data_IF_507374579861
#
_entry.id   IF_507374579861
#
_cell.length_a   1.000
_cell.length_b   1.000
_cell.length_c   1.000
_cell.angle_alpha   90.00
_cell.angle_beta   90.00
_cell.angle_gamma   90.00
#
_symmetry.space_group_name_H-M   'P 1'
#
loop_
_entity.id
_entity.type
_entity.pdbx_description
1 polymer ?
#
# COMPACT_ATOMS: atom_id res chain seq x y z
N UNK A 1 5.30 5.34 6.10
CA UNK A 1 5.29 3.66 6.94
C UNK A 1 3.60 3.26 6.81
N UNK A 2 2.98 2.39 7.28
CA UNK A 2 1.40 2.09 6.93
C UNK A 2 1.46 2.03 7.94
N UNK A 3 -0.14 2.88 7.76
CA UNK A 3 -1.39 3.30 9.03
C UNK A 3 -1.71 2.48 9.78
N UNK A 4 -1.37 1.39 10.28
CA UNK A 4 -2.06 0.05 10.92
C UNK A 4 -1.50 -0.63 11.90
N UNK A 5 -2.00 -0.91 12.99
CA UNK A 5 -1.00 -1.15 13.77
C UNK A 5 -0.72 -2.85 14.13
N UNK A 6 -1.17 -3.89 13.49
CA UNK A 6 -0.61 -5.06 13.37
C UNK A 6 0.39 -5.01 12.36
N UNK A 7 0.45 -4.14 11.04
CA UNK A 7 1.74 -4.15 10.48
C UNK A 7 2.76 -3.83 10.95
N UNK A 8 2.48 -2.39 11.38
CA UNK A 8 3.82 -2.07 12.50
C UNK A 8 4.48 -2.92 13.40
N UNK A 9 3.78 -4.05 13.98
CA UNK A 9 4.19 -4.15 15.34
C UNK A 9 4.87 -5.48 14.13
N UNK A 10 4.30 -6.74 13.66
CA UNK A 10 5.25 -7.35 12.47
C UNK A 10 6.52 -6.47 12.05
N UNK A 11 6.74 -5.39 11.80
CA UNK A 11 7.55 -4.90 11.37
C UNK A 11 8.59 -4.90 12.03
N UNK A 12 8.18 -4.36 13.63
CA UNK A 12 8.77 -4.21 14.75
C UNK A 12 9.51 -5.33 14.72
N UNK A 13 8.77 -6.60 15.36
CA UNK A 13 9.07 -7.86 15.57
C UNK A 13 9.82 -8.61 14.48
N UNK A 14 10.04 -8.29 13.42
CA UNK A 14 10.63 -8.93 12.34
C UNK A 14 12.45 -8.23 12.18
N UNK A 15 12.52 -7.00 13.24
CA UNK A 15 13.65 -6.26 12.98
C UNK A 15 13.94 -5.52 11.63
N UNK A 16 13.51 -6.22 10.39
CA UNK A 16 14.13 -5.49 9.37
C UNK A 16 12.80 -5.20 8.29
N UNK A 17 13.10 -4.01 7.49
CA UNK A 17 12.54 -3.76 6.17
C UNK A 17 11.49 -4.72 5.61
N UNK A 18 10.38 -4.26 5.76
CA UNK A 18 9.91 -5.66 4.85
C UNK A 18 9.12 -4.77 3.39
N UNK A 19 9.35 -5.92 2.34
CA UNK A 19 8.97 -5.45 0.80
C UNK A 19 7.76 -6.18 1.07
N UNK A 20 6.32 -5.81 0.38
CA UNK A 20 5.26 -6.38 0.62
C UNK A 20 4.67 -5.53 -0.25
N UNK A 21 4.18 -6.51 -1.69
CA UNK A 21 3.19 -5.89 -2.55
C UNK A 21 1.46 -6.78 -2.44
N UNK A 22 0.80 -6.49 -3.06
CA UNK A 22 -0.79 -6.49 -2.83
C UNK A 22 -0.59 -8.14 -2.58
N UNK A 23 -1.37 -8.84 -1.50
CA UNK A 23 -1.24 -9.97 -1.46
C UNK A 23 -2.11 -11.07 -2.16
N UNK A 24 -2.09 -11.20 -3.69
CA UNK A 24 -2.73 -11.76 -4.37
C UNK A 24 -2.24 -11.93 -5.59
N UNK A 25 -2.61 -13.22 -6.24
CA UNK A 25 -2.44 -13.54 -7.52
C UNK A 25 -2.14 -12.44 -9.03
N UNK A 26 -1.20 -12.38 -9.16
CA UNK A 26 -0.88 -11.12 -10.55
C UNK A 26 -1.81 -11.38 -11.12
N UNK A 27 -2.38 -9.94 -11.51
CA UNK A 27 -3.52 -9.55 -12.26
C UNK A 27 -4.98 -9.79 -12.05
N UNK A 28 -5.18 -9.92 -10.39
CA UNK A 28 -5.98 -10.41 -9.97
C UNK A 28 -6.56 -8.57 -9.19
N UNK A 29 -7.75 -8.33 -8.50
CA UNK A 29 -7.64 -7.51 -7.61
C UNK A 29 -7.20 -7.82 -6.46
N UNK A 30 -6.63 -6.54 -5.75
CA UNK A 30 -6.12 -6.42 -4.31
C UNK A 30 -6.92 -7.04 -3.29
N UNK A 31 -6.30 -7.84 -2.22
CA UNK A 31 -7.13 -8.55 -1.51
C UNK A 31 -7.77 -7.29 -0.39
N UNK A 32 -9.01 -7.63 0.45
CA UNK A 32 -9.06 -6.63 1.55
C UNK A 32 -9.57 -7.23 2.73
N UNK A 33 -9.44 -8.31 2.87
CA UNK A 33 -9.93 -9.15 3.61
C UNK A 33 -9.09 -10.42 3.25
N UNK A 34 -8.59 -11.05 5.03
CA UNK A 34 -7.52 -12.12 4.84
C UNK A 34 -8.25 -13.46 3.79
N UNK A 35 -9.58 -13.67 3.75
CA UNK A 35 -10.08 -14.47 2.91
C UNK A 35 -9.89 -14.35 1.28
N UNK A 36 -9.91 -13.53 0.75
CA UNK A 36 -9.39 -12.52 -0.09
C UNK A 36 -7.63 -14.03 -0.56
N UNK A 37 -6.82 -13.36 0.24
CA UNK A 37 -5.80 -13.80 0.33
C UNK A 37 -5.52 -15.77 0.59
N UNK A 38 -6.51 -16.07 1.54
CA UNK A 38 -6.89 -17.47 1.74
C UNK A 38 -7.20 -18.56 0.08
N UNK A 39 -8.24 -17.56 -0.62
CA UNK A 39 -8.72 -17.78 -1.89
C UNK A 39 -7.77 -17.94 -2.96
N UNK A 40 -6.90 -17.17 -2.86
CA UNK A 40 -5.25 -17.05 -3.82
C UNK A 40 -4.10 -17.81 -3.64
N UNK A 41 -3.93 -17.73 -2.05
CA UNK A 41 -2.48 -17.91 -1.78
C UNK A 41 -2.38 -18.83 -0.72
N UNK A 42 -3.20 -19.75 -0.43
CA UNK A 42 -3.47 -20.53 0.26
C UNK A 42 -2.34 -22.03 -0.36
N UNK A 43 -1.70 -22.65 0.46
CA UNK A 43 -0.54 -23.54 -0.35
C UNK A 43 0.45 -23.25 -0.88
N UNK A 44 1.03 -22.02 -0.90
CA UNK A 44 1.63 -20.98 -1.71
C UNK A 44 2.91 -20.25 -0.77
N UNK A 45 2.08 -19.74 0.69
CA UNK A 45 2.90 -18.74 1.79
C UNK A 45 2.57 -19.94 2.77
N UNK A 46 3.59 -19.29 3.67
CA UNK A 46 3.91 -20.04 4.98
C UNK A 46 2.74 -19.69 6.00
N UNK A 47 1.95 -18.57 5.83
CA UNK A 47 0.88 -18.17 6.40
C UNK A 47 0.12 -16.69 6.34
N UNK A 48 -0.80 -16.44 7.24
CA UNK A 48 -1.79 -15.54 6.83
C UNK A 48 -2.04 -14.85 8.50
N UNK A 49 -1.55 -13.78 8.47
CA UNK A 49 -2.15 -12.90 9.67
C UNK A 49 -3.80 -12.02 9.28
N UNK A 50 -5.05 -12.43 9.93
CA UNK A 50 -5.95 -12.25 9.67
C UNK A 50 -5.82 -11.02 10.82
N UNK A 51 -6.14 -9.41 10.51
CA UNK A 51 -6.33 -8.40 10.96
C UNK A 51 -7.77 -7.50 10.49
N UNK A 52 -8.75 -8.64 10.07
CA UNK A 52 -10.41 -8.34 9.85
C UNK A 52 -9.82 -7.42 7.89
N UNK A 53 -10.68 -6.49 8.35
CA UNK A 53 -11.30 -5.86 6.98
C UNK A 53 -10.37 -4.64 6.73
N UNK A 54 -9.37 -4.25 5.52
CA UNK A 54 -9.05 -3.31 5.26
C UNK A 54 -9.88 -2.06 5.66
N UNK A 55 -8.98 -0.80 5.48
CA UNK A 55 -10.27 0.70 5.81
C UNK A 55 -10.43 1.02 4.24
N UNK A 56 -9.40 1.73 3.87
CA UNK A 56 -9.78 2.88 2.88
C UNK A 56 -9.72 1.68 1.45
N UNK A 57 -9.57 0.41 1.16
CA UNK A 57 -9.30 -0.69 0.63
C UNK A 57 -9.04 0.18 -0.96
N UNK A 58 -8.03 0.99 -0.92
CA UNK A 58 -7.66 1.53 -1.87
C UNK A 58 -6.43 1.06 -1.83
N UNK A 59 -4.92 1.07 -2.49
CA UNK A 59 -3.73 1.43 -2.53
C UNK A 59 -3.12 2.82 -2.61
N UNK A 60 -1.64 2.90 -1.99
CA UNK A 60 -0.79 3.98 -1.41
C UNK A 60 -0.38 4.92 -2.68
N UNK A 61 -1.11 6.19 -2.84
CA UNK A 61 -0.23 7.25 -3.22
C UNK A 61 1.31 7.36 -3.31
N UNK A 62 1.70 6.74 -4.93
CA UNK A 62 3.40 6.66 -5.09
C UNK A 62 3.34 8.04 -5.51
N UNK A 63 4.64 8.43 -4.77
CA UNK A 63 5.12 10.05 -5.67
C UNK A 63 6.47 9.73 -6.04
N UNK A 64 7.00 10.53 -7.04
CA UNK A 64 8.25 10.53 -6.86
C UNK A 64 8.66 12.31 -6.69
N UNK A 65 9.94 11.98 -6.21
CA UNK A 65 10.44 13.00 -5.23
C UNK A 65 11.87 13.43 -6.14
N UNK A 66 12.06 12.83 -6.89
CA UNK A 66 13.40 12.40 -7.58
C UNK A 66 14.02 14.54 -8.01
N UNK A 67 12.73 14.38 -8.79
CA UNK A 67 12.65 16.05 -9.12
C UNK A 67 12.55 17.16 -8.51
N UNK A 68 12.22 18.33 -8.84
CA UNK A 68 12.35 19.81 -8.23
C UNK A 68 10.69 19.63 -7.97
N UNK A 69 10.00 19.45 -8.55
CA UNK A 69 8.41 18.82 -8.73
C UNK A 69 8.02 17.70 -8.52
N UNK A 70 7.32 17.01 -7.17
CA UNK A 70 7.17 15.79 -6.94
C UNK A 70 6.15 15.41 -7.94
N UNK A 71 6.23 14.00 -8.27
CA UNK A 71 5.12 13.65 -9.46
C UNK A 71 4.31 12.76 -8.79
N UNK A 72 3.37 12.44 -9.21
CA UNK A 72 2.00 11.35 -8.58
C UNK A 72 2.42 10.59 -9.48
N UNK A 73 2.81 9.30 -9.24
CA UNK A 73 3.18 8.07 -10.38
C UNK A 73 2.06 7.13 -9.87
N UNK A 74 1.05 7.08 -9.13
CA UNK A 74 0.12 6.25 -8.57
C UNK A 74 -1.32 7.24 -7.81
N UNK A 75 -2.48 7.64 -8.00
CA UNK A 75 -2.90 7.72 -6.74
C UNK A 75 -3.62 6.96 -6.09
N UNK A 76 -4.05 7.30 -4.83
CA UNK A 76 -4.48 6.43 -4.05
C UNK A 76 -4.82 7.06 -2.57
N UNK A 77 -4.58 7.01 -1.24
CA UNK A 77 -5.30 7.08 -0.34
C UNK A 77 -4.66 8.51 0.18
N UNK A 78 -3.91 9.34 -0.52
CA UNK A 78 -3.53 10.96 -0.14
C UNK A 78 -3.50 11.41 -1.35
N UNK A 79 -4.60 12.49 -1.57
CA UNK A 79 -4.90 13.20 -2.45
C UNK A 79 -3.91 14.25 -3.13
N UNK A 80 -4.28 14.57 -4.46
CA UNK A 80 -3.03 15.73 -4.74
C UNK A 80 -3.39 16.75 -3.75
N UNK A 81 -4.55 17.46 -3.73
CA UNK A 81 -4.42 18.55 -2.69
C UNK A 81 -4.29 18.60 -1.33
N UNK A 82 -4.24 17.42 -0.56
CA UNK A 82 -3.24 17.11 0.50
C UNK A 82 -1.95 17.25 0.32
N UNK A 83 -1.24 16.92 -0.71
CA UNK A 83 -0.04 16.90 -0.95
C UNK A 83 0.76 18.40 -0.99
N UNK A 84 -0.24 18.86 -2.31
CA UNK A 84 -0.46 20.51 -2.46
C UNK A 84 -0.15 21.76 -1.65
N UNK A 85 -0.69 21.22 -0.29
CA UNK A 85 -0.85 21.87 0.96
C UNK A 85 0.56 21.96 1.54
N UNK A 86 1.03 21.10 1.95
CA UNK A 86 2.11 20.95 1.99
C UNK A 86 3.75 21.40 1.27
N UNK A 87 3.53 20.98 0.74
CA UNK A 87 4.56 20.93 -0.67
C UNK A 87 4.44 21.73 -1.53
N UNK A 88 3.60 22.30 -2.12
CA UNK A 88 3.06 23.28 -3.26
C UNK A 88 2.82 22.68 -4.52
N UNK A 89 3.61 23.06 -5.77
CA UNK A 89 3.20 22.19 -6.54
C UNK A 89 3.09 20.97 -6.87
N UNK A 90 2.74 20.21 -7.22
CA UNK A 90 2.64 18.64 -7.35
C UNK A 90 2.43 18.21 -8.81
N UNK A 91 2.79 17.84 -10.14
CA UNK A 91 2.70 16.69 -11.11
C UNK A 91 1.68 15.66 -10.46
N UNK A 92 0.90 15.55 -11.78
CA UNK A 92 0.33 14.17 -12.09
C UNK A 92 0.96 13.43 -13.21
N UNK A 93 1.66 12.31 -13.57
CA UNK A 93 1.86 11.27 -14.45
C UNK A 93 0.59 11.44 -15.01
N UNK A 94 0.95 11.79 -16.45
CA UNK A 94 -0.29 11.25 -17.93
C UNK A 94 -0.77 9.81 -17.63
N UNK A 95 0.37 9.21 -17.65
CA UNK A 95 0.47 7.41 -17.91
C UNK A 95 0.42 7.42 -19.26
#
# INVERSE_FOLDING_TARGET
MPDHPIALAIIEASGLPLAAPSANLSGKPSPTTANHVADDLTGRISGIVDGGATGVGLESTVVDCTGKIPAILRPGGVTKEQLEEVVGEVAVDPA
#
